data_IF_702872215267
#
_entry.id   IF_702872215267
#
_cell.length_a   1.000
_cell.length_b   1.000
_cell.length_c   1.000
_cell.angle_alpha   90.00
_cell.angle_beta   90.00
_cell.angle_gamma   90.00
#
_symmetry.space_group_name_H-M   'P 1'
#
loop_
_entity.id
_entity.type
_entity.pdbx_description
1 polymer ?
#
# COMPACT_ATOMS: atom_id res chain seq x y z
N UNK A 1 1.04 -13.49 -9.52
CA UNK A 1 -0.41 -13.14 -8.91
C UNK A 1 -1.31 -14.45 -9.47
N UNK A 2 -2.74 -14.76 -8.56
CA UNK A 2 -2.91 -16.18 -8.97
C UNK A 2 -4.46 -15.32 -9.65
N UNK A 3 -4.76 -14.40 -9.10
CA UNK A 3 -6.17 -14.00 -10.25
C UNK A 3 -5.73 -12.42 -10.36
N UNK A 4 -6.52 -11.66 -10.86
CA UNK A 4 -6.98 -10.46 -11.22
C UNK A 4 -8.30 -9.67 -11.27
N UNK A 5 -8.23 -8.01 -10.63
CA UNK A 5 -9.76 -7.94 -10.96
C UNK A 5 -9.34 -6.84 -11.94
N UNK A 6 -10.08 -6.22 -12.41
CA UNK A 6 -10.28 -5.20 -13.56
C UNK A 6 -10.99 -3.93 -12.90
N UNK A 7 -10.62 -2.72 -12.75
CA UNK A 7 -11.55 -1.48 -12.33
C UNK A 7 -11.49 -0.54 -13.27
N UNK A 8 -12.44 -0.73 -14.36
CA UNK A 8 -12.54 0.28 -15.35
C UNK A 8 -12.93 1.17 -15.52
N UNK A 9 -12.69 2.65 -15.90
CA UNK A 9 -13.09 4.10 -15.98
C UNK A 9 -12.39 4.94 -16.96
N UNK A 10 -13.42 5.25 -17.45
CA UNK A 10 -12.83 6.84 -18.67
C UNK A 10 -12.52 7.59 -18.16
N UNK A 11 -13.16 8.01 -16.66
CA UNK A 11 -12.74 8.98 -15.85
C UNK A 11 -10.88 9.54 -15.58
N UNK A 12 -10.62 11.10 -15.61
CA UNK A 12 -9.11 11.12 -15.16
C UNK A 12 -9.24 11.03 -13.49
N UNK A 13 -8.22 10.11 -13.11
CA UNK A 13 -8.19 9.89 -11.56
C UNK A 13 -7.20 10.60 -11.00
N UNK A 14 -7.55 11.28 -9.75
CA UNK A 14 -6.17 11.78 -8.75
C UNK A 14 -6.65 10.59 -7.54
N UNK A 15 -4.99 10.35 -6.89
CA UNK A 15 -4.58 9.91 -6.09
C UNK A 15 -5.93 9.51 -5.17
N UNK A 16 -6.07 9.93 -4.60
CA UNK A 16 -7.76 9.93 -3.25
C UNK A 16 -8.86 9.45 -4.07
N UNK A 17 -9.04 9.49 -5.47
CA UNK A 17 -9.99 8.82 -6.25
C UNK A 17 -9.78 7.25 -5.94
N UNK A 18 -8.58 6.86 -6.72
CA UNK A 18 -7.73 5.80 -6.41
C UNK A 18 -7.69 4.94 -5.21
N UNK A 19 -7.50 5.68 -3.97
CA UNK A 19 -7.55 5.27 -2.75
C UNK A 19 -8.75 4.70 -2.68
N UNK A 20 -9.71 5.46 -2.70
CA UNK A 20 -11.05 5.41 -2.60
C UNK A 20 -11.79 3.85 -3.23
N UNK A 21 -11.46 3.64 -4.34
CA UNK A 21 -11.39 2.64 -5.42
C UNK A 21 -10.68 1.44 -4.79
N UNK A 22 -9.91 1.39 -4.38
CA UNK A 22 -8.81 0.57 -3.96
C UNK A 22 -9.23 0.03 -2.53
N UNK A 23 -9.65 0.67 -1.65
CA UNK A 23 -10.60 1.02 -0.38
C UNK A 23 -11.67 -0.19 -0.35
N UNK A 24 -13.13 0.28 -1.35
CA UNK A 24 -13.62 -0.93 -2.05
C UNK A 24 -13.20 -2.29 -2.17
N UNK A 25 -12.32 -2.33 -2.90
CA UNK A 25 -12.11 -3.63 -2.59
C UNK A 25 -11.03 -4.32 -1.41
N UNK A 26 -10.52 -3.59 -0.72
CA UNK A 26 -9.94 -4.39 0.58
C UNK A 26 -11.37 -4.60 1.27
N UNK A 27 -12.34 -3.91 1.46
CA UNK A 27 -13.55 -4.37 2.14
C UNK A 27 -14.46 -5.22 1.36
N UNK A 28 -14.24 -5.82 0.10
CA UNK A 28 -14.55 -6.75 -0.56
C UNK A 28 -13.95 -8.27 -0.44
N UNK A 29 -12.78 -7.97 -0.38
CA UNK A 29 -11.62 -8.87 -0.84
C UNK A 29 -10.56 -9.36 0.55
N UNK A 30 -11.39 -8.56 1.60
CA UNK A 30 -10.03 -8.85 3.19
C UNK A 30 -8.96 -9.34 3.02
N UNK A 31 -8.06 -8.61 2.55
CA UNK A 31 -6.80 -9.01 1.87
C UNK A 31 -5.67 -8.61 3.56
N UNK A 32 -5.13 -9.34 3.94
CA UNK A 32 -4.15 -9.56 5.01
C UNK A 32 -2.96 -8.57 4.85
N UNK A 33 -2.65 -8.71 3.61
CA UNK A 33 -1.70 -7.53 2.96
C UNK A 33 -1.85 -6.79 1.90
N UNK A 34 -1.88 -5.44 1.81
CA UNK A 34 -1.54 -5.26 0.68
C UNK A 34 -0.59 -4.14 0.15
N UNK A 35 0.20 -4.71 -0.94
CA UNK A 35 1.69 -3.20 -1.21
C UNK A 35 1.00 -2.89 -2.84
N UNK A 36 1.50 -1.53 -3.08
CA UNK A 36 1.53 -0.78 -3.91
C UNK A 36 2.92 -0.39 -4.38
N UNK A 37 3.03 -0.06 -5.28
CA UNK A 37 4.32 0.73 -5.75
C UNK A 37 4.37 2.23 -4.94
N UNK A 38 6.18 2.67 -4.87
CA UNK A 38 5.99 3.75 -3.93
C UNK A 38 5.45 4.85 -4.58
N UNK A 39 5.50 5.37 -6.17
CA UNK A 39 4.87 6.44 -6.61
C UNK A 39 4.63 5.41 -7.78
N UNK A 40 3.83 6.09 -8.74
CA UNK A 40 3.18 5.70 -10.63
C UNK A 40 4.43 7.45 -11.10
N UNK A 41 4.92 6.98 -12.05
CA UNK A 41 6.32 7.45 -12.49
C UNK A 41 5.46 8.66 -13.76
N UNK A 42 3.78 8.94 -13.76
CA UNK A 42 2.73 9.50 -14.93
C UNK A 42 2.96 10.72 -13.60
N UNK A 43 2.12 10.68 -12.23
CA UNK A 43 1.88 11.63 -11.66
C UNK A 43 2.94 12.31 -10.46
N UNK A 44 3.93 11.15 -10.25
CA UNK A 44 5.56 11.36 -9.20
C UNK A 44 4.39 11.73 -7.95
N UNK A 45 3.04 11.53 -7.66
CA UNK A 45 2.95 12.17 -6.42
C UNK A 45 2.96 11.47 -4.76
N UNK A 46 3.16 9.77 -5.18
CA UNK A 46 3.61 9.21 -4.09
C UNK A 46 2.40 9.11 -2.54
N UNK A 47 1.20 9.41 -3.14
CA UNK A 47 0.08 9.59 -2.45
C UNK A 47 -0.66 8.27 -1.94
N UNK A 48 -0.89 7.75 -3.18
CA UNK A 48 -2.02 6.80 -3.33
C UNK A 48 -2.20 5.81 -2.03
N UNK A 49 -0.97 5.00 -1.46
CA UNK A 49 -0.80 3.76 -0.58
C UNK A 49 -1.14 4.49 0.50
N UNK A 50 -0.57 5.80 0.60
CA UNK A 50 -0.55 6.31 2.38
C UNK A 50 -2.19 6.40 2.03
N UNK A 51 -2.80 7.50 1.39
CA UNK A 51 -4.26 7.49 1.63
C UNK A 51 -5.29 6.48 1.70
N UNK A 52 -4.73 5.38 1.00
CA UNK A 52 -5.47 4.31 1.24
C UNK A 52 -5.24 3.54 2.88
N UNK A 53 -4.21 3.60 3.61
CA UNK A 53 -4.15 2.95 4.50
C UNK A 53 -4.90 4.10 5.72
N UNK A 54 -4.60 5.19 5.39
CA UNK A 54 -5.53 5.99 6.27
C UNK A 54 -7.08 5.70 6.31
N UNK A 55 -7.69 5.90 4.83
CA UNK A 55 -9.23 5.37 4.67
C UNK A 55 -9.54 4.30 5.15
N UNK A 56 -8.67 3.00 4.87
CA UNK A 56 -9.09 2.03 5.72
C UNK A 56 -8.63 1.63 6.97
N UNK A 57 -8.30 2.23 7.94
CA UNK A 57 -7.57 2.39 9.79
C UNK A 57 -6.40 1.20 9.62
N UNK A 58 -5.44 1.07 8.67
CA UNK A 58 -4.67 0.38 9.08
C UNK A 58 -2.93 1.17 9.06
N UNK A 59 -2.42 0.13 9.47
CA UNK A 59 -0.89 0.31 9.91
C UNK A 59 0.13 0.63 8.18
N UNK A 60 0.53 0.76 7.97
CA UNK A 60 1.44 1.33 6.97
C UNK A 60 2.94 1.49 6.51
N UNK A 61 2.94 0.62 6.06
CA UNK A 61 5.09 0.94 6.10
C UNK A 61 5.51 1.80 4.56
N UNK A 62 6.47 2.76 4.15
CA UNK A 62 6.51 2.99 2.77
C UNK A 62 7.57 2.93 2.18
N UNK A 63 8.03 2.60 1.18
CA UNK A 63 9.52 2.89 0.74
C UNK A 63 10.05 1.89 1.31
N UNK A 64 9.53 0.39 1.18
CA UNK A 64 10.16 -0.91 1.67
C UNK A 64 10.90 -1.20 0.23
N UNK A 65 11.85 -1.29 1.37
CA UNK A 65 13.52 -2.42 0.29
C UNK A 65 13.45 -3.58 0.82
N UNK A 66 12.40 -4.08 1.84
CA UNK A 66 12.64 -5.22 2.26
C UNK A 66 11.50 -5.71 2.94
N UNK A 67 10.52 -6.54 2.76
CA UNK A 67 9.78 -7.49 3.44
C UNK A 67 9.56 -8.77 3.71
N UNK A 68 9.48 -9.15 5.35
CA UNK A 68 9.52 -10.26 5.79
C UNK A 68 8.41 -10.87 6.49
N UNK A 69 7.41 -11.67 6.19
CA UNK A 69 6.41 -11.68 6.60
C UNK A 69 6.44 -13.15 7.67
N UNK A 70 5.81 -12.25 9.28
CA UNK A 70 5.96 -13.86 10.24
C UNK A 70 4.36 -14.03 10.76
N UNK A 71 3.79 -14.86 11.55
CA UNK A 71 2.54 -15.06 11.60
C UNK A 71 1.49 -14.18 11.97
N UNK A 72 1.56 -13.09 12.45
CA UNK A 72 0.77 -12.12 12.72
C UNK A 72 1.08 -10.92 12.37
N UNK A 73 2.52 -10.79 12.09
CA UNK A 73 2.99 -9.31 11.56
C UNK A 73 3.97 -9.58 10.34
N UNK A 74 4.24 -8.31 9.94
CA UNK A 74 5.43 -7.98 8.93
C UNK A 74 6.49 -7.23 9.33
N UNK A 75 7.59 -7.61 9.27
CA UNK A 75 9.05 -6.47 9.20
C UNK A 75 9.48 -6.10 8.59
N UNK A 76 8.85 -4.71 7.82
CA UNK A 76 9.14 -4.24 6.98
C UNK A 76 10.48 -2.92 7.23
N UNK A 77 11.59 -3.58 6.41
CA UNK A 77 12.99 -2.21 6.25
C UNK A 77 12.68 -1.28 4.88
N UNK A 78 12.68 -0.11 5.33
CA UNK A 78 12.38 0.72 4.96
C UNK A 78 13.24 2.14 4.59
N UNK A 79 13.17 3.16 3.02
CA UNK A 79 14.06 3.73 2.83
C UNK A 79 13.80 5.10 3.89
N UNK A 80 14.77 5.64 4.76
CA UNK A 80 14.90 7.16 5.10
C UNK A 80 15.50 7.95 5.07
N UNK A 81 15.79 9.25 4.78
CA UNK A 81 17.00 10.04 4.60
C UNK A 81 18.63 9.35 5.31
N UNK A 82 18.16 9.19 6.36
CA UNK A 82 19.86 8.69 6.94
C UNK A 82 20.30 7.23 6.66
N UNK A 83 19.16 6.47 5.94
CA UNK A 83 19.55 5.24 5.68
C UNK A 83 18.54 4.39 5.85
N UNK A 84 18.44 3.39 6.74
CA UNK A 84 17.29 2.32 6.86
C UNK A 84 16.69 2.26 7.86
N UNK A 85 15.23 2.38 8.27
CA UNK A 85 14.60 1.74 9.34
C UNK A 85 13.76 0.68 9.22
N UNK A 86 13.58 -0.03 10.36
CA UNK A 86 12.94 -1.74 10.77
C UNK A 86 11.52 -1.07 11.12
N UNK A 87 10.44 -1.28 10.81
CA UNK A 87 9.09 -1.21 11.28
C UNK A 87 8.51 -2.75 11.21
N UNK A 88 7.91 -2.82 13.15
CA UNK A 88 6.90 -3.69 12.78
C UNK A 88 5.29 -3.87 12.46
N UNK A 89 4.51 -4.13 11.71
CA UNK A 89 3.14 -3.65 11.53
C UNK A 89 2.07 -4.94 12.02
N UNK A 90 1.37 -4.82 12.69
CA UNK A 90 0.35 -6.17 12.73
C UNK A 90 -0.44 -6.24 11.39
N UNK A 91 -0.66 -7.83 11.12
CA UNK A 91 -1.69 -7.58 9.38
C UNK A 91 -3.17 -7.51 10.13
N UNK A 92 -4.09 -6.99 9.54
CA UNK A 92 -3.66 -6.42 8.01
C UNK A 92 -2.90 -5.23 7.76
N UNK A 93 -2.25 -4.83 6.90
CA UNK A 93 -1.06 -3.61 6.80
C UNK A 93 -1.14 -3.19 4.96
N UNK A 94 -0.68 -2.60 4.69
CA UNK A 94 -0.53 -1.41 3.89
C UNK A 94 1.20 -1.34 3.98
N UNK A 95 2.07 -1.48 2.29
CA UNK A 95 3.39 -1.61 1.98
C UNK A 95 3.35 -0.85 0.91
N UNK A 96 4.31 0.28 0.83
CA UNK A 96 4.53 0.77 -0.79
C UNK A 96 5.81 0.28 -1.03
N UNK A 97 5.99 -0.29 -1.52
CA UNK A 97 7.65 -0.55 -2.32
C UNK A 97 8.59 0.11 -2.73
N UNK A 98 9.61 0.38 -2.90
CA UNK A 98 10.49 1.69 -3.66
C UNK A 98 11.25 0.67 -4.95
#
# INVERSE_FOLDING_TARGET
ADRAILVETDAELQPLAVAKLLKALVDKEQPQLIILGKQAIDDDANQTGQMLAALADLPQATFASKVELAADKVSVTREVDGGLETLALTLPAVITTD
#
